data_IF_974129327436
#
_entry.id   IF_974129327436
#
_cell.length_a   1.000
_cell.length_b   1.000
_cell.length_c   1.000
_cell.angle_alpha   90.00
_cell.angle_beta   90.00
_cell.angle_gamma   90.00
#
_symmetry.space_group_name_H-M   'P 1'
#
loop_
_entity.id
_entity.type
_entity.pdbx_description
1 polymer ?
#
# COMPACT_ATOMS: atom_id res chain seq x y z
N UNK A 1 -1.32 -31.61 -16.72
CA UNK A 1 -1.91 -30.24 -18.02
C UNK A 1 -1.54 -29.18 -17.86
N UNK A 2 -1.25 -28.47 -19.06
CA UNK A 2 -0.42 -27.18 -19.61
C UNK A 2 -1.91 -26.27 -19.23
N UNK A 3 -1.38 -24.85 -18.30
CA UNK A 3 -2.04 -23.94 -18.12
C UNK A 3 -2.75 -23.23 -18.99
N UNK A 4 -2.28 -23.50 -20.41
CA UNK A 4 -2.39 -23.10 -21.75
C UNK A 4 -4.03 -23.51 -22.15
N UNK A 5 -3.63 -24.81 -21.51
CA UNK A 5 -4.98 -25.50 -22.33
C UNK A 5 -6.40 -25.30 -21.50
N UNK A 6 -6.57 -25.00 -20.29
CA UNK A 6 -7.05 -24.57 -19.52
C UNK A 6 -8.45 -23.62 -19.70
N UNK A 7 -10.03 -23.40 -19.53
CA UNK A 7 -10.76 -22.59 -20.19
C UNK A 7 -10.20 -21.40 -19.11
N UNK A 8 -10.78 -20.31 -19.39
CA UNK A 8 -11.29 -19.12 -18.54
C UNK A 8 -12.35 -19.30 -17.03
N UNK A 9 -11.85 -19.31 -16.31
CA UNK A 9 -13.19 -19.31 -15.11
C UNK A 9 -14.20 -18.56 -14.92
N UNK A 10 -15.67 -19.21 -15.79
CA UNK A 10 -16.38 -18.64 -15.92
C UNK A 10 -17.52 -18.05 -14.52
N UNK A 11 -16.79 -18.68 -13.21
CA UNK A 11 -17.45 -18.02 -11.93
C UNK A 11 -17.41 -16.77 -11.16
N UNK A 12 -16.92 -15.97 -12.14
CA UNK A 12 -16.69 -14.62 -10.96
C UNK A 12 -18.19 -13.77 -11.31
N UNK A 13 -18.26 -13.70 -9.78
CA UNK A 13 -19.56 -12.58 -9.73
C UNK A 13 -18.96 -11.30 -10.13
N UNK A 14 -19.98 -10.40 -10.64
CA UNK A 14 -20.44 -9.36 -10.73
C UNK A 14 -20.56 -8.67 -9.80
N UNK A 15 -19.98 -7.48 -9.50
CA UNK A 15 -20.13 -6.34 -8.43
C UNK A 15 -21.36 -5.48 -8.05
N UNK A 16 -21.78 -5.84 -7.47
CA UNK A 16 -23.26 -4.88 -7.04
C UNK A 16 -23.21 -3.51 -7.68
N UNK A 17 -24.08 -3.49 -7.78
CA UNK A 17 -24.11 -1.56 -8.73
C UNK A 17 -23.72 -0.40 -7.29
N UNK A 18 -24.19 -0.87 -6.78
CA UNK A 18 -24.44 -0.43 -4.83
C UNK A 18 -23.50 -0.72 -4.09
N UNK A 19 -22.29 -1.74 -4.35
CA UNK A 19 -21.30 -1.89 -3.55
C UNK A 19 -20.45 -0.19 -2.99
N UNK A 20 -20.27 -0.11 -1.90
CA UNK A 20 -19.70 1.20 -1.38
C UNK A 20 -17.99 0.74 -1.91
N UNK A 21 -17.25 -0.15 -2.23
CA UNK A 21 -16.18 -0.29 -2.19
C UNK A 21 -16.59 -0.99 -4.10
N UNK A 22 -17.33 0.01 -5.18
CA UNK A 22 -17.23 -0.34 -6.11
C UNK A 22 -16.21 -0.16 -7.45
N UNK A 23 -16.47 0.05 -8.85
CA UNK A 23 -15.98 0.67 -9.77
C UNK A 23 -15.02 1.87 -9.49
N UNK A 24 -16.11 3.06 -8.87
CA UNK A 24 -15.26 4.36 -8.82
C UNK A 24 -14.51 4.68 -7.53
N UNK A 25 -15.20 4.12 -6.68
CA UNK A 25 -14.28 4.25 -5.74
C UNK A 25 -13.00 3.28 -6.13
N UNK A 26 -12.63 2.18 -6.96
CA UNK A 26 -11.59 1.66 -7.49
C UNK A 26 -11.05 2.41 -8.31
N UNK A 27 -11.57 2.95 -8.59
CA UNK A 27 -10.83 4.22 -10.41
C UNK A 27 -9.92 4.91 -9.30
N UNK A 28 -10.67 6.05 -8.02
CA UNK A 28 -9.81 6.99 -6.97
C UNK A 28 -8.57 6.23 -6.92
N UNK A 29 -8.49 4.95 -6.18
CA UNK A 29 -7.66 4.60 -5.20
C UNK A 29 -6.41 3.79 -6.47
N UNK A 30 -6.98 3.65 -7.69
CA UNK A 30 -5.86 3.64 -8.85
C UNK A 30 -5.24 4.66 -9.33
N UNK A 31 -6.54 6.15 -9.23
CA UNK A 31 -5.54 7.24 -9.43
C UNK A 31 -4.18 7.57 -8.66
N UNK A 32 -4.77 7.39 -7.24
CA UNK A 32 -3.80 7.85 -6.06
C UNK A 32 -2.47 6.89 -6.30
N UNK A 33 -2.76 5.77 -6.55
CA UNK A 33 -2.11 4.64 -6.45
C UNK A 33 -0.59 4.94 -8.35
N UNK A 34 -1.59 5.81 -9.02
CA UNK A 34 -0.54 6.04 -9.91
C UNK A 34 0.06 7.52 -9.55
N UNK A 35 -0.30 8.11 -8.45
CA UNK A 35 0.75 9.47 -8.38
C UNK A 35 1.75 8.92 -7.87
N UNK A 36 1.20 7.84 -6.63
CA UNK A 36 2.42 7.40 -5.69
C UNK A 36 3.54 6.73 -6.21
N UNK A 37 3.20 6.21 -7.74
CA UNK A 37 4.15 5.09 -8.17
C UNK A 37 4.57 6.17 -9.24
N UNK A 38 4.12 7.71 -9.46
CA UNK A 38 4.87 8.70 -10.26
C UNK A 38 6.50 9.11 -9.30
N UNK A 39 5.58 9.43 -8.03
CA UNK A 39 6.97 9.86 -6.95
C UNK A 39 8.18 8.71 -6.86
N UNK A 40 7.41 7.48 -7.03
CA UNK A 40 8.35 6.59 -6.72
C UNK A 40 9.33 6.36 -7.79
N UNK A 41 9.01 6.34 -8.88
CA UNK A 41 9.73 6.29 -10.01
C UNK A 41 10.80 7.51 -9.53
N UNK A 42 10.48 8.75 -9.16
CA UNK A 42 11.72 10.10 -9.53
C UNK A 42 12.44 10.16 -8.28
N UNK A 43 12.11 9.08 -7.20
CA UNK A 43 12.94 8.56 -6.21
C UNK A 43 14.11 7.37 -6.73
N UNK A 44 13.57 6.25 -7.17
CA UNK A 44 14.24 5.79 -7.91
C UNK A 44 15.01 6.39 -9.03
N UNK A 45 15.07 7.22 -9.73
CA UNK A 45 15.76 7.86 -10.63
C UNK A 45 17.01 8.57 -10.43
N UNK A 46 16.97 9.11 -8.82
CA UNK A 46 17.80 9.80 -8.01
C UNK A 46 18.23 8.65 -6.80
N UNK A 47 18.07 7.39 -7.20
CA UNK A 47 18.79 6.45 -6.43
C UNK A 47 18.36 6.25 -4.83
N UNK A 48 17.70 7.20 -4.86
CA UNK A 48 17.13 7.50 -3.25
C UNK A 48 16.96 6.34 -2.47
N UNK A 49 15.92 5.13 -3.64
CA UNK A 49 15.27 4.08 -3.17
C UNK A 49 15.51 3.22 -4.30
N UNK A 50 15.93 1.76 -3.71
CA UNK A 50 15.87 0.88 -5.01
C UNK A 50 14.64 -0.15 -5.24
N UNK A 51 13.93 0.26 -4.34
CA UNK A 51 12.18 -0.25 -4.77
C UNK A 51 11.35 -0.01 -3.71
N UNK A 52 9.89 0.25 -4.47
CA UNK A 52 8.95 1.24 -3.77
C UNK A 52 8.80 0.03 -2.00
N UNK A 53 9.27 -1.20 -1.93
CA UNK A 53 9.10 -1.53 -0.21
C UNK A 53 9.78 -1.24 0.65
N UNK A 54 10.90 -0.38 -0.41
CA UNK A 54 11.91 0.73 0.78
C UNK A 54 11.36 1.85 0.94
N UNK A 55 10.34 2.43 0.81
CA UNK A 55 9.36 3.84 0.67
C UNK A 55 8.03 3.39 1.94
N UNK A 56 8.03 4.84 2.73
CA UNK A 56 7.17 5.24 3.54
C UNK A 56 6.44 6.06 3.06
N UNK A 57 5.16 5.69 2.73
CA UNK A 57 4.06 7.17 2.16
C UNK A 57 3.05 7.77 3.05
N UNK A 58 3.18 9.34 3.14
CA UNK A 58 2.41 9.71 3.74
C UNK A 58 0.93 10.58 2.50
N UNK A 59 -0.11 10.22 2.87
CA UNK A 59 -1.02 10.83 1.64
C UNK A 59 -1.79 12.10 2.49
N UNK A 60 -1.85 13.19 2.40
CA UNK A 60 -2.39 14.48 2.35
C UNK A 60 -3.51 14.53 1.52
N UNK A 61 -4.90 14.06 1.96
CA UNK A 61 -6.12 14.05 1.34
C UNK A 61 -7.51 14.86 1.95
N UNK A 62 -7.90 15.53 0.98
CA UNK A 62 -9.21 16.18 1.59
C UNK A 62 -10.13 15.05 2.10
N UNK A 63 -11.47 15.40 2.74
CA UNK A 63 -11.90 14.54 3.69
C UNK A 63 -12.80 13.41 2.50
N UNK A 64 -13.27 13.80 1.60
CA UNK A 64 -13.65 12.66 0.84
C UNK A 64 -12.89 11.85 0.15
N UNK A 65 -11.84 11.90 -0.06
CA UNK A 65 -10.53 11.15 -1.04
C UNK A 65 -10.07 10.35 0.26
N UNK A 66 -9.63 11.41 1.32
CA UNK A 66 -9.09 10.32 2.94
C UNK A 66 -9.96 9.43 3.32
N UNK A 67 -11.77 9.58 3.41
CA UNK A 67 -12.47 8.82 4.21
C UNK A 67 -12.38 7.43 3.24
N UNK A 68 -11.94 7.61 1.99
CA UNK A 68 -12.22 6.80 0.44
C UNK A 68 -10.78 5.94 1.19
N UNK A 69 -9.64 6.54 1.49
CA UNK A 69 -8.12 5.91 1.84
C UNK A 69 -8.73 5.44 2.72
N UNK A 70 -8.62 5.44 4.00
CA UNK A 70 -8.83 5.07 5.39
C UNK A 70 -9.42 3.92 5.12
N UNK A 71 -10.61 4.09 4.19
CA UNK A 71 -11.19 3.11 4.75
C UNK A 71 -10.98 1.73 4.22
N UNK A 72 -9.85 1.33 3.37
CA UNK A 72 -8.73 0.60 3.42
C UNK A 72 -7.77 -0.37 4.56
N UNK A 73 -7.66 0.85 5.48
CA UNK A 73 -6.85 0.77 6.64
C UNK A 73 -5.75 0.79 6.31
N UNK A 74 -4.92 -0.08 7.47
CA UNK A 74 -3.48 -1.22 6.49
C UNK A 74 -3.19 -1.74 5.75
N UNK A 75 -4.01 -1.97 4.68
CA UNK A 75 -4.08 -2.88 3.61
C UNK A 75 -3.80 -1.50 2.44
N UNK A 76 -4.09 -0.07 2.72
CA UNK A 76 -3.67 0.27 1.48
C UNK A 76 -2.15 0.56 1.34
N UNK A 77 -1.53 -0.07 2.29
CA UNK A 77 0.14 0.27 1.51
C UNK A 77 0.64 -1.49 0.64
N UNK A 78 -0.18 -2.53 0.89
CA UNK A 78 -0.47 -3.49 -0.22
C UNK A 78 -0.86 -3.17 -1.35
N UNK A 79 -2.05 -2.52 -1.43
CA UNK A 79 -2.40 -1.65 -2.88
C UNK A 79 -1.35 -0.63 -3.35
N UNK A 80 -0.47 0.12 -2.99
CA UNK A 80 0.70 0.91 -3.04
C UNK A 80 2.09 0.16 -3.11
N UNK A 81 1.65 -1.31 -2.77
CA UNK A 81 2.93 -2.04 -2.84
C UNK A 81 3.82 -0.72 -2.07
N UNK A 82 4.10 -0.63 -0.80
CA UNK A 82 4.88 0.09 -0.07
C UNK A 82 5.04 -0.19 1.24
N UNK A 83 5.96 0.01 2.20
CA UNK A 83 6.23 -0.24 3.87
C UNK A 83 5.28 0.11 4.47
N UNK A 84 4.92 1.51 4.67
CA UNK A 84 3.92 1.90 4.99
C UNK A 84 2.90 3.00 4.35
N UNK A 85 1.82 3.22 4.45
CA UNK A 85 0.61 4.27 4.18
C UNK A 85 -0.24 4.90 5.05
N UNK A 86 -0.31 5.85 5.08
CA UNK A 86 -0.50 7.05 6.19
C UNK A 86 -1.61 8.25 5.34
N UNK A 87 -2.93 8.00 5.90
CA UNK A 87 -3.52 9.04 5.70
C UNK A 87 -3.76 10.08 6.56
N UNK A 88 -3.03 11.36 6.17
CA UNK A 88 -3.85 13.00 6.74
C UNK A 88 -4.60 13.55 6.42
N UNK A 89 -4.97 14.58 6.88
CA UNK A 89 -6.18 15.73 6.39
C UNK A 89 -4.87 16.54 5.15
N UNK A 90 -5.33 17.28 4.26
CA UNK A 90 -5.00 18.31 3.60
C UNK A 90 -4.30 19.13 4.25
N UNK A 91 -4.90 19.47 5.30
CA UNK A 91 -4.36 20.59 6.06
C UNK A 91 -2.88 20.91 7.08
N UNK A 92 -2.94 19.37 7.30
CA UNK A 92 -1.22 19.14 7.62
C UNK A 92 -0.33 18.54 7.10
N UNK A 93 -0.72 19.05 5.33
CA UNK A 93 0.44 18.30 4.70
C UNK A 93 1.78 19.95 5.27
N UNK A 94 2.39 19.28 5.13
CA UNK A 94 4.23 20.07 5.37
C UNK A 94 4.73 20.71 3.90
N UNK A 95 5.42 21.27 3.99
CA UNK A 95 6.30 22.44 3.22
C UNK A 95 7.04 21.60 2.50
N UNK A 96 7.26 19.91 2.56
CA UNK A 96 7.96 19.17 2.03
C UNK A 96 6.95 18.18 1.23
N UNK A 97 5.66 18.21 1.37
CA UNK A 97 4.73 17.66 0.46
C UNK A 97 4.27 17.83 -0.57
N UNK A 98 4.54 17.00 -2.05
CA UNK A 98 4.75 17.28 -3.17
C UNK A 98 3.24 17.05 -3.95
N UNK A 99 2.47 18.47 -4.78
CA UNK A 99 1.49 18.21 -5.18
C UNK A 99 1.59 17.12 -6.30
N UNK A 100 -0.06 16.77 -6.33
CA UNK A 100 -0.20 15.81 -7.55
C UNK A 100 -1.31 16.48 -8.36
N UNK A 101 -1.34 15.16 -9.89
CA UNK A 101 -2.41 15.38 -10.68
C UNK A 101 -3.60 15.34 -10.36
N UNK A 102 -3.88 14.35 -8.75
CA UNK A 102 -4.88 14.17 -8.07
C UNK A 102 -5.30 15.11 -7.58
N UNK A 103 -6.87 15.84 -7.76
CA UNK A 103 -7.13 16.93 -7.12
C UNK A 103 -7.38 16.84 -5.62
N UNK A 104 -6.76 18.02 -4.40
CA UNK A 104 -7.07 17.10 -2.94
C UNK A 104 -5.92 16.20 -2.42
N UNK A 105 -4.69 16.11 -3.39
CA UNK A 105 -4.25 15.09 -2.94
C UNK A 105 -2.78 15.80 -2.97
N UNK A 106 -1.97 15.57 -2.21
CA UNK A 106 -0.24 15.67 -1.57
C UNK A 106 0.40 14.10 -0.93
N UNK A 107 1.44 14.48 -1.50
CA UNK A 107 2.57 13.21 -1.21
C UNK A 107 3.19 13.88 -0.33
N UNK A 108 3.88 12.83 0.54
CA UNK A 108 5.41 12.72 1.54
C UNK A 108 5.87 11.68 1.22
N UNK A 109 6.89 10.76 0.85
CA UNK A 109 7.35 9.88 0.01
C UNK A 109 8.90 9.69 0.98
N UNK A 110 8.91 8.86 1.87
CA UNK A 110 10.90 8.88 2.24
C UNK A 110 11.28 7.07 2.38
N UNK A 111 12.32 7.50 2.58
CA UNK A 111 12.84 6.33 2.55
C UNK A 111 12.49 5.68 4.04
N UNK A 112 12.77 4.67 4.29
CA UNK A 112 12.29 3.57 5.35
C UNK A 112 13.39 3.09 5.88
N UNK A 113 13.35 3.59 7.29
CA UNK A 113 15.17 3.29 8.47
C UNK A 113 14.52 2.46 8.86
N UNK A 114 13.76 1.40 8.69
CA UNK A 114 13.60 0.36 9.37
C UNK A 114 14.16 -1.14 8.82
N UNK A 115 14.56 -1.88 9.36
CA UNK A 115 14.78 -3.06 8.75
C UNK A 115 14.06 -3.61 7.81
N UNK A 116 14.70 -4.68 6.99
CA UNK A 116 13.97 -5.20 5.55
C UNK A 116 13.31 -6.60 5.93
N UNK A 117 12.30 -6.83 6.46
CA UNK A 117 11.50 -8.22 6.49
C UNK A 117 12.27 -9.58 5.46
N UNK A 118 12.84 -10.24 5.93
CA UNK A 118 13.57 -11.71 5.15
C UNK A 118 12.68 -12.02 4.31
N UNK A 119 10.86 -12.48 4.58
CA UNK A 119 10.02 -12.97 3.91
C UNK A 119 9.29 -11.97 2.92
N UNK A 120 8.43 -10.79 3.31
CA UNK A 120 7.67 -10.34 2.83
C UNK A 120 8.26 -8.64 2.15
N UNK A 121 9.68 -8.37 2.71
CA UNK A 121 10.26 -7.58 2.02
C UNK A 121 10.49 -6.17 1.97
N UNK A 122 8.93 -5.73 3.19
CA UNK A 122 8.79 -4.90 3.70
C UNK A 122 9.61 -4.12 4.88
N UNK A 123 9.49 -3.29 4.94
CA UNK A 123 10.88 -2.42 6.38
C UNK A 123 9.76 -1.99 6.73
N UNK A 124 10.38 -2.63 8.05
CA UNK A 124 9.37 -2.70 9.33
C UNK A 124 9.67 -2.31 10.57
N UNK A 125 9.21 -1.54 11.75
CA UNK A 125 9.56 -1.35 13.03
C UNK A 125 9.43 -2.81 13.83
N UNK A 126 9.23 -3.92 13.68
CA UNK A 126 8.62 -4.88 14.49
C UNK A 126 9.75 -6.19 14.07
N UNK A 127 10.39 -5.70 12.73
CA UNK A 127 11.87 -6.97 12.26
C UNK A 127 12.71 -6.89 13.53
N UNK A 128 13.13 -7.99 13.96
CA UNK A 128 14.02 -8.46 15.10
C UNK A 128 13.45 -8.18 16.58
N UNK A 129 12.06 -8.15 16.44
CA UNK A 129 11.20 -7.85 17.91
C UNK A 129 10.69 -9.74 18.27
N UNK A 130 10.97 -11.02 17.27
CA UNK A 130 10.88 -12.06 17.81
C UNK A 130 11.99 -12.58 17.81
N UNK A 131 12.15 -13.46 18.92
CA UNK A 131 12.89 -14.08 19.69
C UNK A 131 13.52 -15.16 18.62
N UNK A 132 12.57 -15.69 18.19
CA UNK A 132 12.74 -17.00 17.27
C UNK A 132 12.72 -17.21 15.63
N UNK A 133 12.29 -15.38 15.39
CA UNK A 133 12.01 -15.24 14.04
C UNK A 133 12.85 -13.82 13.91
N UNK A 134 14.45 -13.38 14.17
CA UNK A 134 14.34 -12.02 14.38
C UNK A 134 14.68 -11.58 12.86
N UNK A 135 14.60 -11.92 11.73
CA UNK A 135 14.53 -11.17 10.60
C UNK A 135 13.53 -11.12 9.92
N UNK A 136 12.48 -11.44 10.66
CA UNK A 136 10.88 -11.43 10.25
C UNK A 136 10.32 -10.18 10.71
N UNK A 137 9.24 -10.02 10.37
CA UNK A 137 8.08 -9.01 10.84
C UNK A 137 6.82 -10.03 11.67
N UNK A 138 6.43 -8.90 12.71
CA UNK A 138 4.90 -9.74 13.04
C UNK A 138 4.14 -10.78 12.06
N UNK A 139 3.70 -9.63 11.61
CA UNK A 139 3.15 -10.39 10.40
C UNK A 139 3.15 -11.64 9.32
N UNK A 140 4.65 -11.54 9.56
CA UNK A 140 5.23 -12.65 8.67
C UNK A 140 5.35 -13.84 9.70
N UNK A 141 5.73 -13.91 11.06
CA UNK A 141 5.51 -14.69 12.09
C UNK A 141 4.30 -15.03 12.04
N UNK A 142 2.98 -14.64 12.29
CA UNK A 142 1.76 -14.39 12.17
C UNK A 142 1.27 -15.67 11.02
N UNK A 143 1.79 -14.90 9.96
CA UNK A 143 1.19 -16.12 8.78
C UNK A 143 2.25 -17.77 8.70
N UNK A 144 3.21 -17.91 9.73
CA UNK A 144 4.42 -18.77 9.67
C UNK A 144 3.55 -19.83 10.96
N UNK A 145 3.25 -19.01 12.05
CA UNK A 145 3.56 -19.67 13.60
C UNK A 145 1.92 -19.69 13.77
N UNK A 146 1.36 -18.37 13.05
CA UNK A 146 -0.09 -18.45 13.84
C UNK A 146 -1.09 -18.72 13.06
N UNK A 147 -2.62 -17.94 12.88
CA UNK A 147 -4.11 -18.40 12.45
C UNK A 147 -3.66 -17.44 10.78
N UNK A 148 -2.81 -17.07 10.92
CA UNK A 148 -2.39 -16.13 9.48
C UNK A 148 -3.13 -14.83 9.38
N UNK A 149 -2.87 -13.46 8.50
CA UNK A 149 -3.29 -12.54 8.90
C UNK A 149 -4.56 -12.55 8.47
N UNK A 150 -5.41 -11.97 8.77
CA UNK A 150 -6.86 -11.51 8.01
C UNK A 150 -7.02 -10.37 7.31
N UNK A 151 -7.20 -10.24 5.95
CA UNK A 151 -7.16 -9.44 5.25
C UNK A 151 -8.55 -9.10 4.51
N UNK A 152 -9.32 -8.44 3.90
CA UNK A 152 -10.11 -8.01 3.79
C UNK A 152 -10.09 -7.32 2.11
N UNK A 153 -9.30 -6.40 1.62
CA UNK A 153 -9.29 -5.88 0.15
C UNK A 153 -8.09 -6.47 -0.57
N UNK A 154 -6.88 -6.52 0.03
CA UNK A 154 -5.39 -6.75 -0.67
C UNK A 154 -4.60 -7.54 -0.10
#
# INVERSE_FOLDING_TARGET
QSVMLNTWYAGLAELPADAVMGRAYWADVMDVKAAVNKELENMRATKAIGGSLQAEVTLFAEDALATKLAGLGNELRFVLITSTAQVQPLSSATGSAVSTEVAGLKLQISKSAHAKCARCWHHRADVGGHATHPELCERCVENIEGAGEVRHYA
#
